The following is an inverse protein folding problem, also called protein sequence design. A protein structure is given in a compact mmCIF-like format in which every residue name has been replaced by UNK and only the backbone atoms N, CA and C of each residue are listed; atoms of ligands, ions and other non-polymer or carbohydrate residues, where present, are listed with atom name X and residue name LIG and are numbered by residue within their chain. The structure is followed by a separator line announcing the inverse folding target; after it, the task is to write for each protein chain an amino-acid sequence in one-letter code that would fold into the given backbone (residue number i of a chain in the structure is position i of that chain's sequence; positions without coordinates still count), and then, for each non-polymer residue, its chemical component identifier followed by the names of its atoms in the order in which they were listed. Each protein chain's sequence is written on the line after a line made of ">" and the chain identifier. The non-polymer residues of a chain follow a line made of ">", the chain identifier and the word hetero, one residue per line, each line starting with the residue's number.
data_IF_259863508257
#
_entry.id   IF_259863508257
#
_cell.length_a   1.000
_cell.length_b   1.000
_cell.length_c   1.000
_cell.angle_alpha   90.00
_cell.angle_beta   90.00
_cell.angle_gamma   90.00
#
_symmetry.space_group_name_H-M   'P 1'
#
loop_
_entity.id
_entity.type
_entity.pdbx_description
1 polymer ?
2 non-polymer ?
3 non-polymer ?
4 non-polymer ?
5 non-polymer ?
6 water ?
#
# COMPACT_ATOMS: atom_id res chain seq x y z
N UNK A 8 11.50 -5.74 -16.89
CA UNK A 8 10.81 -5.43 -15.59
C UNK A 8 9.96 -4.17 -15.71
N UNK A 9 8.80 -4.21 -15.06
CA UNK A 9 7.83 -3.11 -15.05
C UNK A 9 8.06 -2.16 -13.89
N UNK A 10 8.66 -1.01 -14.19
CA UNK A 10 9.06 -0.02 -13.19
C UNK A 10 8.30 1.28 -13.38
N UNK A 11 7.72 1.75 -12.29
CA UNK A 11 7.05 3.04 -12.27
C UNK A 11 7.70 3.98 -11.29
N UNK A 12 7.90 5.22 -11.73
CA UNK A 12 8.57 6.27 -10.93
C UNK A 12 7.78 7.54 -10.92
N UNK A 13 7.69 8.13 -9.75
CA UNK A 13 6.94 9.35 -9.55
C UNK A 13 7.70 10.26 -8.61
N UNK A 14 7.84 11.51 -9.00
CA UNK A 14 8.30 12.59 -8.11
C UNK A 14 7.24 13.65 -8.00
N UNK A 15 6.90 13.99 -6.78
CA UNK A 15 5.88 15.00 -6.53
C UNK A 15 6.17 15.92 -5.35
N UNK A 16 6.12 17.20 -5.66
CA UNK A 16 6.37 18.25 -4.70
C UNK A 16 5.10 19.08 -4.50
N UNK A 17 4.72 19.22 -3.25
CA UNK A 17 3.72 20.21 -2.81
C UNK A 17 4.35 21.22 -1.85
N UNK A 18 3.56 22.18 -1.39
CA UNK A 18 4.01 23.11 -0.35
C UNK A 18 4.10 22.40 1.01
N UNK A 19 3.52 21.21 1.08
CA UNK A 19 3.51 20.39 2.32
C UNK A 19 4.54 19.26 2.38
N UNK A 20 4.82 18.66 1.22
CA UNK A 20 5.60 17.40 1.14
C UNK A 20 6.46 17.36 -0.13
N UNK A 21 7.56 16.62 -0.02
CA UNK A 21 8.39 16.20 -1.15
C UNK A 21 8.49 14.70 -1.21
N UNK A 22 8.02 14.09 -2.29
CA UNK A 22 7.90 12.63 -2.41
C UNK A 22 8.55 12.09 -3.68
N UNK A 23 9.29 11.01 -3.51
CA UNK A 23 9.82 10.22 -4.62
C UNK A 23 9.50 8.72 -4.39
N UNK A 24 8.90 8.11 -5.40
CA UNK A 24 8.56 6.69 -5.39
C UNK A 24 9.08 6.02 -6.64
N UNK A 25 9.65 4.84 -6.44
CA UNK A 25 9.95 3.92 -7.54
C UNK A 25 9.55 2.51 -7.14
N UNK A 26 8.70 1.89 -7.95
CA UNK A 26 8.25 0.50 -7.70
C UNK A 26 8.52 -0.38 -8.90
N UNK A 27 9.09 -1.54 -8.64
CA UNK A 27 9.27 -2.60 -9.66
C UNK A 27 8.26 -3.71 -9.35
N UNK A 28 7.34 -3.93 -10.29
CA UNK A 28 6.31 -4.98 -10.13
C UNK A 28 6.89 -6.38 -10.21
N UNK A 29 8.03 -6.47 -10.86
CA UNK A 29 8.73 -7.74 -11.11
C UNK A 29 10.01 -7.84 -10.27
N UNK A 30 9.85 -7.48 -9.01
CA UNK A 30 10.99 -7.35 -8.10
C UNK A 30 11.37 -8.61 -7.34
N UNK A 31 12.22 -8.37 -6.35
CA UNK A 31 12.72 -9.41 -5.44
C UNK A 31 12.49 -9.04 -3.99
N UNK A 32 11.63 -8.08 -3.75
CA UNK A 32 11.35 -7.69 -2.37
C UNK A 32 12.34 -6.71 -1.76
N UNK A 33 13.04 -5.96 -2.60
CA UNK A 33 14.00 -4.96 -2.11
C UNK A 33 13.20 -3.83 -1.48
N UNK A 34 13.48 -3.62 -0.21
CA UNK A 34 12.81 -2.62 0.61
C UNK A 34 13.68 -1.45 0.93
N UNK A 35 13.26 -0.26 0.51
CA UNK A 35 14.07 0.94 0.64
C UNK A 35 13.18 2.17 0.83
N UNK A 36 12.48 2.19 1.96
CA UNK A 36 11.47 3.22 2.22
C UNK A 36 11.79 4.07 3.44
N UNK A 37 11.85 5.38 3.21
CA UNK A 37 12.04 6.35 4.28
C UNK A 37 11.13 7.56 4.06
N UNK A 38 10.01 7.54 4.78
CA UNK A 38 8.91 8.50 4.58
C UNK A 38 8.86 9.63 5.60
N UNK A 39 9.67 9.51 6.65
CA UNK A 39 9.53 10.36 7.83
C UNK A 39 8.48 9.87 8.83
N UNK A 40 7.83 8.74 8.51
CA UNK A 40 6.82 8.10 9.37
C UNK A 40 7.27 6.65 9.59
N UNK A 41 7.91 6.37 10.75
CA UNK A 41 8.48 5.03 10.92
C UNK A 41 7.51 3.86 10.77
N UNK A 42 6.28 4.00 11.25
CA UNK A 42 5.35 2.89 11.15
C UNK A 42 4.97 2.63 9.68
N UNK A 43 4.82 3.71 8.93
CA UNK A 43 4.54 3.58 7.49
C UNK A 43 5.74 2.93 6.77
N UNK A 44 6.95 3.29 7.16
CA UNK A 44 8.14 2.62 6.58
C UNK A 44 8.06 1.10 6.83
N UNK A 45 7.66 0.74 8.04
CA UNK A 45 7.54 -0.69 8.41
C UNK A 45 6.49 -1.38 7.50
N UNK A 46 5.37 -0.71 7.27
CA UNK A 46 4.32 -1.28 6.40
C UNK A 46 4.77 -1.37 4.92
N UNK A 47 5.52 -0.39 4.47
CA UNK A 47 6.05 -0.40 3.09
C UNK A 47 7.10 -1.52 2.92
N UNK A 48 7.83 -1.82 3.98
CA UNK A 48 8.74 -2.97 3.98
C UNK A 48 7.94 -4.26 3.81
N UNK A 49 6.80 -4.35 4.49
CA UNK A 49 5.90 -5.51 4.37
C UNK A 49 5.37 -5.64 2.93
N UNK A 50 5.04 -4.52 2.34
CA UNK A 50 4.55 -4.49 0.96
C UNK A 50 5.60 -5.12 0.01
N UNK A 51 6.84 -4.69 0.18
CA UNK A 51 7.95 -5.23 -0.62
C UNK A 51 8.18 -6.72 -0.39
N UNK A 52 8.31 -7.10 0.88
CA UNK A 52 8.68 -8.49 1.21
C UNK A 52 7.57 -9.50 0.88
N UNK A 53 6.34 -9.13 1.17
CA UNK A 53 5.18 -10.02 0.92
C UNK A 53 4.68 -9.99 -0.51
N UNK A 54 4.97 -8.89 -1.20
CA UNK A 54 4.55 -8.75 -2.59
C UNK A 54 5.61 -9.08 -3.62
N UNK A 55 6.86 -9.20 -3.17
CA UNK A 55 8.04 -9.30 -4.05
C UNK A 55 8.11 -8.12 -5.02
N UNK A 56 7.69 -6.97 -4.53
CA UNK A 56 7.92 -5.71 -5.20
C UNK A 56 9.26 -5.15 -4.73
N UNK A 57 9.94 -4.42 -5.60
CA UNK A 57 11.02 -3.53 -5.13
C UNK A 57 10.38 -2.17 -4.91
N UNK A 58 10.60 -1.66 -3.71
CA UNK A 58 9.92 -0.43 -3.25
C UNK A 58 10.97 0.55 -2.75
N UNK A 59 11.06 1.67 -3.45
CA UNK A 59 11.94 2.76 -3.08
C UNK A 59 11.06 3.96 -2.85
N UNK A 60 11.12 4.50 -1.64
CA UNK A 60 10.35 5.69 -1.28
C UNK A 60 11.21 6.63 -0.47
N UNK A 61 11.16 7.90 -0.85
CA UNK A 61 11.69 8.98 -0.02
C UNK A 61 10.63 10.05 0.13
N UNK A 62 10.41 10.48 1.37
CA UNK A 62 9.53 11.63 1.61
C UNK A 62 10.05 12.46 2.75
N UNK A 63 9.82 13.75 2.60
CA UNK A 63 9.97 14.75 3.67
C UNK A 63 8.71 15.61 3.67
N UNK A 64 8.42 16.22 4.79
CA UNK A 64 7.23 17.03 4.86
C UNK A 64 6.89 17.50 6.25
N UNK A 65 5.68 18.01 6.36
CA UNK A 65 5.25 18.76 7.53
C UNK A 65 4.73 17.90 8.70
N UNK A 66 5.53 16.94 9.12
CA UNK A 66 5.12 15.99 10.19
C UNK A 66 4.94 16.65 11.57
N UNK A 67 5.47 17.85 11.72
CA UNK A 67 5.21 18.61 12.95
C UNK A 67 3.76 19.09 13.07
N UNK A 68 3.08 19.21 11.94
CA UNK A 68 1.62 19.48 11.94
C UNK A 68 0.85 18.22 12.30
N UNK A 69 1.12 17.18 11.51
CA UNK A 69 0.80 15.76 11.81
C UNK A 69 1.25 14.93 10.61
N UNK A 70 1.15 13.63 10.73
CA UNK A 70 1.64 12.73 9.67
C UNK A 70 0.74 12.73 8.44
N UNK A 71 -0.41 13.38 8.53
CA UNK A 71 -1.46 13.27 7.52
C UNK A 71 -1.00 13.62 6.10
N UNK A 72 -0.41 14.79 5.92
CA UNK A 72 -0.08 15.22 4.54
C UNK A 72 0.97 14.30 3.90
N UNK A 73 1.98 13.94 4.68
CA UNK A 73 3.01 13.01 4.20
C UNK A 73 2.39 11.65 3.83
N UNK A 74 1.55 11.12 4.71
CA UNK A 74 0.92 9.82 4.49
C UNK A 74 0.12 9.83 3.20
N UNK A 75 -0.67 10.89 3.04
CA UNK A 75 -1.54 11.05 1.86
C UNK A 75 -0.72 11.18 0.58
N UNK A 76 0.30 12.04 0.62
CA UNK A 76 1.08 12.33 -0.59
C UNK A 76 1.95 11.13 -1.01
N UNK A 77 2.45 10.39 -0.03
CA UNK A 77 3.15 9.14 -0.31
C UNK A 77 2.18 8.14 -0.99
N UNK A 78 0.99 7.98 -0.43
CA UNK A 78 -0.01 7.05 -0.97
C UNK A 78 -0.41 7.42 -2.41
N UNK A 79 -0.68 8.70 -2.60
CA UNK A 79 -1.05 9.19 -3.95
C UNK A 79 0.05 8.84 -4.96
N UNK A 80 1.29 9.13 -4.60
CA UNK A 80 2.43 8.85 -5.48
C UNK A 80 2.62 7.34 -5.73
N UNK A 81 2.40 6.52 -4.73
CA UNK A 81 2.50 5.06 -4.91
C UNK A 81 1.44 4.60 -5.91
N UNK A 82 0.22 5.12 -5.77
CA UNK A 82 -0.84 4.73 -6.70
C UNK A 82 -0.50 5.09 -8.14
N UNK A 83 0.06 6.28 -8.33
CA UNK A 83 0.47 6.73 -9.67
C UNK A 83 1.63 5.86 -10.18
N UNK A 84 2.56 5.55 -9.31
CA UNK A 84 3.70 4.69 -9.72
C UNK A 84 3.25 3.30 -10.16
N UNK A 85 2.27 2.77 -9.45
CA UNK A 85 1.69 1.48 -9.80
C UNK A 85 1.02 1.56 -11.18
N UNK A 86 0.23 2.61 -11.36
CA UNK A 86 -0.45 2.88 -12.64
C UNK A 86 0.57 2.91 -13.79
N UNK A 87 1.64 3.68 -13.60
CA UNK A 87 2.69 3.80 -14.64
C UNK A 87 3.37 2.46 -14.92
N UNK A 88 3.71 1.74 -13.86
CA UNK A 88 4.38 0.44 -13.99
C UNK A 88 3.52 -0.57 -14.75
N UNK A 89 2.22 -0.51 -14.52
CA UNK A 89 1.29 -1.45 -15.17
C UNK A 89 1.18 -1.28 -16.69
N UNK A 90 1.36 -0.05 -17.14
CA UNK A 90 1.33 0.22 -18.56
C UNK A 90 0.00 -0.22 -19.15
N UNK A 91 0.08 -0.99 -20.22
CA UNK A 91 -1.14 -1.48 -20.91
C UNK A 91 -1.87 -2.67 -20.28
N UNK A 92 -1.38 -3.16 -19.15
CA UNK A 92 -1.93 -4.32 -18.43
C UNK A 92 -2.00 -5.58 -19.26
N UNK A 93 -1.22 -5.74 -20.31
CA UNK A 93 -1.41 -6.94 -21.13
C UNK A 93 -0.99 -8.23 -20.44
N UNK A 94 -1.90 -9.19 -20.49
CA UNK A 94 -1.58 -10.56 -20.06
C UNK A 94 -1.55 -10.81 -18.56
N UNK A 95 -1.99 -9.84 -17.78
CA UNK A 95 -1.93 -9.96 -16.32
C UNK A 95 -3.18 -10.63 -15.75
N UNK A 96 -3.03 -11.19 -14.56
CA UNK A 96 -4.19 -11.78 -13.87
C UNK A 96 -5.31 -10.74 -13.63
N UNK A 97 -4.89 -9.53 -13.25
CA UNK A 97 -5.74 -8.33 -13.04
C UNK A 97 -6.48 -8.35 -11.68
N UNK A 98 -7.01 -9.52 -11.33
CA UNK A 98 -7.65 -9.81 -10.04
C UNK A 98 -6.69 -10.46 -9.06
N UNK A 99 -6.81 -10.05 -7.80
CA UNK A 99 -6.10 -10.68 -6.68
C UNK A 99 -7.03 -10.87 -5.50
N UNK A 100 -6.79 -11.96 -4.78
CA UNK A 100 -7.61 -12.36 -3.62
C UNK A 100 -6.76 -13.17 -2.65
N UNK A 101 -6.52 -12.59 -1.48
CA UNK A 101 -5.79 -13.27 -0.43
C UNK A 101 -6.22 -12.88 0.97
N UNK A 102 -6.24 -13.88 1.84
CA UNK A 102 -6.52 -13.71 3.27
C UNK A 102 -5.33 -14.15 4.08
N UNK A 103 -4.74 -13.22 4.82
CA UNK A 103 -3.53 -13.47 5.60
C UNK A 103 -3.75 -13.22 7.08
N UNK A 104 -3.18 -14.09 7.93
CA UNK A 104 -3.17 -13.82 9.35
C UNK A 104 -1.88 -13.18 9.82
N UNK A 105 -1.98 -12.58 11.00
CA UNK A 105 -0.82 -12.28 11.84
C UNK A 105 -1.32 -12.57 13.24
N UNK A 106 -0.92 -13.73 13.74
CA UNK A 106 -1.40 -14.21 15.04
C UNK A 106 -2.95 -14.20 15.06
N UNK A 107 -3.55 -13.45 15.98
CA UNK A 107 -5.03 -13.44 16.11
C UNK A 107 -5.73 -12.62 15.04
N UNK A 108 -4.99 -11.80 14.31
CA UNK A 108 -5.56 -10.97 13.23
C UNK A 108 -5.69 -11.76 11.95
N UNK A 109 -6.76 -11.50 11.21
CA UNK A 109 -7.02 -12.17 9.94
C UNK A 109 -7.70 -11.17 9.03
N UNK A 110 -7.06 -10.89 7.90
CA UNK A 110 -7.51 -9.81 6.99
C UNK A 110 -7.63 -10.37 5.57
N UNK A 111 -8.80 -10.16 5.00
CA UNK A 111 -9.07 -10.51 3.60
C UNK A 111 -8.95 -9.27 2.72
N UNK A 112 -8.16 -9.41 1.65
CA UNK A 112 -8.10 -8.40 0.58
C UNK A 112 -8.45 -8.99 -0.76
N UNK A 113 -9.38 -8.32 -1.43
CA UNK A 113 -9.74 -8.63 -2.81
C UNK A 113 -9.58 -7.37 -3.63
N UNK A 114 -8.93 -7.48 -4.78
CA UNK A 114 -8.76 -6.31 -5.63
C UNK A 114 -8.85 -6.64 -7.11
N UNK A 115 -9.17 -5.60 -7.88
CA UNK A 115 -9.21 -5.68 -9.35
C UNK A 115 -8.55 -4.41 -9.87
N UNK A 116 -7.57 -4.59 -10.74
CA UNK A 116 -6.87 -3.48 -11.39
C UNK A 116 -7.76 -3.05 -12.57
N UNK A 117 -8.85 -2.36 -12.22
CA UNK A 117 -10.02 -2.15 -13.09
C UNK A 117 -10.03 -0.84 -13.87
N UNK A 118 -9.29 0.12 -13.37
CA UNK A 118 -9.37 1.51 -13.84
C UNK A 118 -10.47 2.35 -13.20
N UNK A 119 -11.21 1.77 -12.26
CA UNK A 119 -12.28 2.48 -11.54
C UNK A 119 -11.95 2.48 -10.05
N UNK A 120 -11.69 3.66 -9.47
CA UNK A 120 -11.32 3.64 -8.06
C UNK A 120 -12.49 3.29 -7.15
N UNK A 121 -12.24 2.41 -6.21
CA UNK A 121 -13.21 2.10 -5.14
C UNK A 121 -12.45 1.52 -3.97
N UNK A 122 -12.73 2.01 -2.76
CA UNK A 122 -12.26 1.36 -1.52
C UNK A 122 -13.43 0.93 -0.66
N UNK A 123 -13.45 -0.37 -0.37
CA UNK A 123 -14.31 -0.95 0.65
C UNK A 123 -13.40 -1.29 1.82
N UNK A 124 -13.69 -0.74 2.99
CA UNK A 124 -12.79 -0.86 4.14
C UNK A 124 -13.58 -0.94 5.42
N UNK A 125 -13.37 -1.98 6.20
CA UNK A 125 -14.11 -2.09 7.47
C UNK A 125 -13.23 -2.36 8.69
N UNK A 126 -11.94 -2.06 8.58
CA UNK A 126 -11.07 -2.24 9.74
C UNK A 126 -11.59 -1.43 10.93
N UNK A 127 -11.47 -2.05 12.08
CA UNK A 127 -11.80 -1.42 13.36
C UNK A 127 -10.55 -1.58 14.23
N UNK A 128 -9.75 -0.54 14.20
CA UNK A 128 -8.44 -0.53 14.86
C UNK A 128 -8.66 0.03 16.26
N UNK A 129 -8.44 -0.78 17.32
CA UNK A 129 -8.98 -0.37 18.63
C UNK A 129 -8.17 0.63 19.42
N UNK A 130 -7.03 1.06 18.89
CA UNK A 130 -6.25 2.10 19.54
C UNK A 130 -5.99 3.23 18.55
N UNK A 131 -5.76 4.40 19.10
CA UNK A 131 -5.59 5.63 18.29
C UNK A 131 -4.19 5.84 17.74
N UNK A 132 -3.18 5.31 18.43
CA UNK A 132 -1.78 5.43 17.99
C UNK A 132 -1.08 4.09 18.08
N UNK A 133 -0.42 3.72 16.98
CA UNK A 133 0.53 2.60 16.96
C UNK A 133 1.88 3.24 16.86
N UNK A 134 2.67 3.12 17.91
CA UNK A 134 3.86 3.95 18.03
C UNK A 134 3.37 5.38 18.04
N UNK A 135 3.91 6.21 17.14
CA UNK A 135 3.46 7.60 16.97
C UNK A 135 2.49 7.79 15.78
N UNK A 136 2.09 6.68 15.17
CA UNK A 136 1.27 6.70 13.95
C UNK A 136 -0.23 6.68 14.27
N UNK A 137 -0.91 7.72 13.78
CA UNK A 137 -2.37 7.87 13.90
C UNK A 137 -3.06 6.81 13.05
N UNK A 138 -3.81 5.93 13.70
CA UNK A 138 -4.39 4.77 13.02
C UNK A 138 -5.52 5.13 12.05
N UNK A 139 -6.04 6.36 12.11
CA UNK A 139 -6.97 6.83 11.06
C UNK A 139 -6.28 6.88 9.69
N UNK A 140 -4.96 7.01 9.72
CA UNK A 140 -4.20 7.21 8.47
C UNK A 140 -4.08 5.95 7.63
N UNK A 141 -4.37 4.80 8.20
CA UNK A 141 -4.35 3.54 7.43
C UNK A 141 -5.41 3.59 6.33
N UNK A 142 -6.63 3.94 6.69
CA UNK A 142 -7.70 4.04 5.68
C UNK A 142 -7.32 5.07 4.62
N UNK A 143 -6.77 6.21 5.05
CA UNK A 143 -6.47 7.29 4.10
C UNK A 143 -5.35 6.86 3.15
N UNK A 144 -4.41 6.05 3.64
CA UNK A 144 -3.34 5.52 2.78
C UNK A 144 -3.96 4.70 1.64
N UNK A 145 -4.82 3.75 1.99
CA UNK A 145 -5.44 2.92 0.96
C UNK A 145 -6.38 3.70 0.06
N UNK A 146 -7.12 4.66 0.61
CA UNK A 146 -8.05 5.45 -0.20
C UNK A 146 -7.29 6.26 -1.28
N UNK A 147 -6.21 6.90 -0.86
CA UNK A 147 -5.43 7.74 -1.76
C UNK A 147 -4.73 6.90 -2.84
N UNK A 148 -4.21 5.75 -2.43
CA UNK A 148 -3.56 4.81 -3.37
C UNK A 148 -4.57 4.33 -4.43
N UNK A 149 -5.76 3.96 -3.99
CA UNK A 149 -6.85 3.55 -4.89
C UNK A 149 -7.20 4.65 -5.89
N UNK A 150 -7.27 5.87 -5.40
CA UNK A 150 -7.73 7.01 -6.20
C UNK A 150 -6.81 7.30 -7.38
N UNK A 151 -5.51 7.21 -7.17
CA UNK A 151 -4.55 7.48 -8.28
C UNK A 151 -4.22 6.24 -9.12
N UNK A 152 -4.30 5.05 -8.53
CA UNK A 152 -4.06 3.82 -9.29
C UNK A 152 -5.28 3.36 -10.11
N UNK A 153 -6.48 3.83 -9.74
CA UNK A 153 -7.73 3.33 -10.36
C UNK A 153 -7.98 1.86 -10.05
N UNK A 154 -7.80 1.53 -8.79
CA UNK A 154 -7.97 0.17 -8.29
C UNK A 154 -9.32 -0.02 -7.60
N UNK A 155 -9.94 -1.18 -7.80
CA UNK A 155 -11.06 -1.62 -6.96
C UNK A 155 -10.44 -2.43 -5.83
N UNK A 156 -10.64 -2.01 -4.58
CA UNK A 156 -9.99 -2.63 -3.43
C UNK A 156 -10.98 -2.82 -2.29
N UNK A 157 -11.08 -4.06 -1.83
CA UNK A 157 -11.88 -4.42 -0.65
C UNK A 157 -10.95 -4.99 0.42
N UNK A 158 -11.03 -4.41 1.60
CA UNK A 158 -10.29 -4.82 2.79
C UNK A 158 -11.30 -5.16 3.88
N UNK A 159 -11.25 -6.42 4.33
CA UNK A 159 -12.20 -6.98 5.31
C UNK A 159 -11.49 -7.56 6.53
N UNK A 160 -11.79 -7.00 7.69
CA UNK A 160 -11.26 -7.50 8.95
C UNK A 160 -12.12 -8.70 9.38
N UNK A 161 -11.50 -9.87 9.38
CA UNK A 161 -12.19 -11.11 9.80
C UNK A 161 -11.97 -11.46 11.26
N UNK A 162 -10.84 -10.98 11.79
CA UNK A 162 -10.47 -11.17 13.20
C UNK A 162 -9.33 -10.21 13.51
N UNK A 163 -9.12 -9.97 14.80
CA UNK A 163 -7.98 -9.13 15.21
C UNK A 163 -8.29 -8.34 16.44
N UNK A 164 -7.26 -8.13 17.26
CA UNK A 164 -7.38 -7.34 18.47
C UNK A 164 -6.19 -6.36 18.65
N UNK A 165 -4.97 -6.80 18.37
CA UNK A 165 -3.80 -5.94 18.49
C UNK A 165 -3.72 -5.04 17.26
N UNK A 166 -3.62 -3.74 17.46
CA UNK A 166 -3.67 -2.78 16.34
C UNK A 166 -2.54 -2.99 15.34
N UNK A 167 -1.33 -3.20 15.84
CA UNK A 167 -0.18 -3.47 14.97
C UNK A 167 -0.42 -4.74 14.16
N UNK A 168 -0.93 -5.78 14.79
CA UNK A 168 -1.25 -7.01 14.05
C UNK A 168 -2.29 -6.80 12.95
N UNK A 169 -3.34 -6.05 13.28
CA UNK A 169 -4.41 -5.80 12.31
C UNK A 169 -3.86 -5.06 11.10
N UNK A 170 -3.07 -4.01 11.35
CA UNK A 170 -2.57 -3.20 10.24
C UNK A 170 -1.54 -3.98 9.42
N UNK A 171 -0.64 -4.66 10.11
CA UNK A 171 0.42 -5.42 9.43
C UNK A 171 -0.17 -6.58 8.61
N UNK A 172 -1.15 -7.29 9.17
CA UNK A 172 -1.83 -8.35 8.41
C UNK A 172 -2.51 -7.78 7.15
N UNK A 173 -3.08 -6.59 7.28
CA UNK A 173 -3.68 -5.91 6.12
C UNK A 173 -2.64 -5.72 5.00
N UNK A 174 -1.47 -5.22 5.37
CA UNK A 174 -0.40 -5.00 4.38
C UNK A 174 0.10 -6.32 3.78
N UNK A 175 0.19 -7.37 4.59
CA UNK A 175 0.58 -8.69 4.07
C UNK A 175 -0.42 -9.19 3.04
N UNK A 176 -1.70 -9.11 3.38
CA UNK A 176 -2.76 -9.59 2.50
C UNK A 176 -2.85 -8.75 1.23
N UNK A 177 -2.78 -7.44 1.40
CA UNK A 177 -2.79 -6.52 0.23
C UNK A 177 -1.62 -6.81 -0.71
N UNK A 178 -0.43 -6.96 -0.14
CA UNK A 178 0.77 -7.23 -0.93
C UNK A 178 0.66 -8.53 -1.73
N UNK A 179 0.14 -9.57 -1.08
CA UNK A 179 -0.02 -10.88 -1.74
C UNK A 179 -1.11 -10.83 -2.81
N UNK A 180 -2.21 -10.14 -2.54
CA UNK A 180 -3.28 -9.96 -3.54
C UNK A 180 -2.77 -9.14 -4.75
N UNK A 181 -1.99 -8.10 -4.45
CA UNK A 181 -1.46 -7.24 -5.52
C UNK A 181 -0.41 -7.98 -6.38
N UNK A 182 0.42 -8.79 -5.72
CA UNK A 182 1.37 -9.67 -6.45
C UNK A 182 0.58 -10.54 -7.44
N UNK A 183 -0.44 -11.22 -6.93
CA UNK A 183 -1.26 -12.06 -7.79
C UNK A 183 -1.83 -11.27 -8.98
N UNK A 184 -2.42 -10.13 -8.70
CA UNK A 184 -3.10 -9.32 -9.74
C UNK A 184 -2.14 -8.83 -10.83
N UNK A 185 -0.93 -8.49 -10.41
CA UNK A 185 0.09 -7.94 -11.32
C UNK A 185 0.88 -9.01 -12.09
N UNK A 186 0.87 -10.24 -11.60
CA UNK A 186 1.56 -11.35 -12.27
C UNK A 186 0.86 -11.75 -13.57
N UNK A 187 1.62 -12.42 -14.41
CA UNK A 187 1.14 -12.88 -15.68
C UNK A 187 0.13 -14.03 -15.49
N UNK A 188 -0.93 -13.99 -16.29
CA UNK A 188 -1.89 -15.09 -16.38
C UNK A 188 -1.33 -16.02 -17.46
N UNK A 189 -0.97 -17.27 -17.12
CA UNK A 189 -0.32 -18.17 -18.07
C UNK A 189 -1.17 -18.51 -19.30
N UNK A 190 -2.47 -18.30 -19.23
CA UNK A 190 -3.36 -18.54 -20.39
C UNK A 190 -3.78 -17.28 -21.15
N UNK A 191 -3.18 -16.15 -20.80
CA UNK A 191 -3.51 -14.88 -21.47
C UNK A 191 -2.31 -14.30 -22.20
X LIG B 1 -6.48 14.21 3.50
X LIG C 1 -4.41 19.70 6.03
X LIG D 1 -5.64 17.06 4.75
X LIG D 1 -5.19 18.20 4.59
X LIG D 1 -6.06 16.37 3.72
X LIG E 1 -12.83 -15.80 1.87
X LIG E 1 -13.96 -15.17 1.07
X LIG E 1 -13.33 -17.00 2.66
X LIG E 1 -12.21 -14.77 2.80
X LIG E 1 -11.79 -16.27 0.91
X LIG E 1 -13.49 -14.04 0.34
X LIG E 1 -13.93 -17.95 1.78
X LIG E 1 -11.14 -15.35 3.54
X LIG F 1 -15.91 -14.40 4.71
#
# INVERSE_FOLDING_TARGET
>A
MASPIESARIGEVKRETKETNVSVKINLDGHGVSDSSTGIPFLDHMLDQLASHGLFDVHVRATGDTHIDDHHTNEDVALAIGTALLKALGERKGINRFGDFTAPLDEALIHVSLDLSGRPYLGYNLEIPTQRVGTYDTQLVEHFFQSLVNTSGMTLHIRQLAGKNSHHIIEATFKAFARALRQATESDPRRGGTIPSSKGVLSRS
>B hetero
1 MN MN
>C hetero
1 MN MN
>D hetero
1 FMT C O1 O2
>E hetero
1 TRS C C1 C2 C3 N O1 O2 O3
>F hetero
1 CL CL
#
